data_IF_799078854892
#
_entry.id   IF_799078854892
#
_cell.length_a   1.000
_cell.length_b   1.000
_cell.length_c   1.000
_cell.angle_alpha   90.00
_cell.angle_beta   90.00
_cell.angle_gamma   90.00
#
_symmetry.space_group_name_H-M   'P 1'
#
loop_
_entity.id
_entity.type
_entity.pdbx_description
1 polymer ?
#
# COMPACT_ATOMS: atom_id res chain seq x y z
N UNK A 1 -13.00 23.74 17.44
CA UNK A 1 -12.96 24.27 16.62
C UNK A 1 -11.12 24.81 15.96
N UNK A 2 -10.47 25.33 16.76
CA UNK A 2 -9.45 25.75 16.67
C UNK A 2 -8.22 24.69 16.11
N UNK A 3 -7.87 23.53 17.21
CA UNK A 3 -7.47 22.47 16.64
C UNK A 3 -7.81 22.02 15.63
N UNK A 4 -8.51 21.39 14.56
CA UNK A 4 -8.97 20.92 13.65
C UNK A 4 -8.48 22.07 12.37
N UNK A 5 -8.25 23.33 12.86
CA UNK A 5 -8.05 24.47 11.77
C UNK A 5 -6.06 23.96 11.82
N UNK A 6 -5.69 23.90 13.19
CA UNK A 6 -4.01 23.97 12.90
C UNK A 6 -3.45 22.50 12.78
N UNK A 7 -4.30 21.78 12.84
CA UNK A 7 -4.01 20.21 12.08
C UNK A 7 -3.52 20.24 10.45
N UNK A 8 -4.86 20.70 10.37
CA UNK A 8 -4.96 20.57 8.24
C UNK A 8 -3.95 21.59 8.01
N UNK A 9 -3.50 22.89 8.62
CA UNK A 9 -2.92 23.74 8.48
C UNK A 9 -0.95 23.10 8.00
N UNK A 10 -0.63 22.60 9.38
CA UNK A 10 -0.14 22.15 9.53
C UNK A 10 0.45 20.23 8.36
N UNK A 11 -0.72 19.34 8.16
CA UNK A 11 -0.21 18.64 6.98
C UNK A 11 -0.58 19.06 5.50
N UNK A 12 -1.10 20.28 5.32
CA UNK A 12 -0.42 20.91 3.91
C UNK A 12 0.82 21.76 3.79
N UNK A 13 1.10 22.24 4.95
CA UNK A 13 2.54 22.30 4.83
C UNK A 13 3.65 21.59 4.50
N UNK A 14 3.39 20.03 5.53
CA UNK A 14 4.15 19.18 4.85
C UNK A 14 3.76 18.58 3.51
N UNK A 15 2.23 18.76 2.93
CA UNK A 15 2.69 18.26 1.65
C UNK A 15 3.33 19.04 0.39
N UNK A 16 2.62 20.29 0.83
CA UNK A 16 3.62 21.65 -0.12
C UNK A 16 5.15 21.40 -0.37
N UNK A 17 5.23 20.61 0.95
CA UNK A 17 7.25 20.58 1.39
C UNK A 17 7.56 19.74 0.62
N UNK A 18 6.82 18.34 0.62
CA UNK A 18 7.14 17.05 0.13
C UNK A 18 7.44 17.49 -1.35
N UNK A 19 5.91 18.00 -2.02
CA UNK A 19 6.05 18.35 -3.20
C UNK A 19 7.29 18.87 -4.31
N UNK A 20 7.46 20.06 -3.18
CA UNK A 20 8.85 21.11 -2.97
C UNK A 20 9.70 20.89 -3.47
N UNK A 21 10.07 19.12 -2.90
CA UNK A 21 11.21 18.84 -2.33
C UNK A 21 11.51 17.11 -3.57
N UNK A 22 10.44 16.69 -4.75
CA UNK A 22 10.09 15.66 -5.15
C UNK A 22 10.04 14.31 -3.93
N UNK A 23 10.00 14.67 -2.85
CA UNK A 23 9.89 13.92 -1.87
C UNK A 23 8.22 12.89 -2.12
N UNK A 24 8.27 11.56 -2.45
CA UNK A 24 7.46 10.69 -2.99
C UNK A 24 6.89 10.36 -1.10
N UNK A 25 6.05 10.66 -1.09
CA UNK A 25 5.33 10.06 0.70
C UNK A 25 6.01 9.01 0.61
N UNK A 26 6.33 7.61 0.31
CA UNK A 26 7.42 6.41 0.42
C UNK A 26 8.54 6.53 0.68
N UNK A 27 9.21 7.39 0.17
CA UNK A 27 10.76 8.10 0.28
C UNK A 27 10.93 8.67 1.91
N UNK A 28 9.76 9.59 2.85
CA UNK A 28 9.43 10.08 3.65
C UNK A 28 9.16 9.10 4.74
N UNK A 29 8.41 7.93 4.27
CA UNK A 29 8.59 6.86 5.24
C UNK A 29 9.44 6.17 5.25
N UNK A 30 9.64 5.73 4.36
CA UNK A 30 11.40 5.21 4.42
C UNK A 30 12.39 6.07 5.11
N UNK A 31 12.57 7.10 5.12
CA UNK A 31 13.33 8.14 5.62
C UNK A 31 12.93 7.81 7.56
N UNK A 32 11.89 8.24 7.76
CA UNK A 32 11.54 7.89 8.88
C UNK A 32 11.86 6.62 9.65
N UNK A 33 11.60 5.67 8.98
CA UNK A 33 11.53 4.55 8.92
C UNK A 33 13.43 3.96 9.80
N UNK A 34 14.14 4.60 8.63
CA UNK A 34 15.88 4.78 8.65
C UNK A 34 16.23 5.42 9.46
N UNK A 35 15.50 6.68 10.38
CA UNK A 35 16.20 7.76 10.95
C UNK A 35 16.31 7.75 12.80
N UNK A 36 17.19 7.45 13.26
CA UNK A 36 17.65 6.92 14.38
C UNK A 36 16.92 7.98 16.01
N UNK A 37 16.67 8.65 15.26
CA UNK A 37 15.63 9.32 16.03
C UNK A 37 14.26 9.24 16.03
N UNK A 38 13.55 8.85 15.71
CA UNK A 38 12.15 8.31 15.96
C UNK A 38 12.45 7.11 16.85
N UNK A 39 13.32 6.44 17.29
CA UNK A 39 13.65 4.94 18.58
C UNK A 39 13.04 5.87 19.89
N UNK A 40 13.70 7.10 19.67
CA UNK A 40 13.22 7.63 21.25
C UNK A 40 12.03 8.15 21.47
N UNK A 41 11.15 8.08 20.49
CA UNK A 41 10.01 9.06 20.45
C UNK A 41 8.88 8.22 21.68
N UNK A 42 8.69 8.74 22.65
CA UNK A 42 7.61 8.63 23.61
C UNK A 42 6.63 7.84 23.28
N UNK A 43 5.99 8.23 21.98
CA UNK A 43 4.80 7.38 20.83
C UNK A 43 5.25 5.91 20.26
N UNK A 44 6.25 5.29 20.83
CA UNK A 44 6.77 3.97 20.15
C UNK A 44 6.74 3.65 21.66
N UNK A 45 7.02 3.88 22.71
CA UNK A 45 6.83 2.96 23.85
C UNK A 45 5.58 2.80 24.29
N UNK A 46 4.32 3.56 23.99
CA UNK A 46 2.86 3.20 24.15
C UNK A 46 2.39 2.21 22.98
N UNK A 47 3.00 1.46 21.59
CA UNK A 47 2.86 0.51 21.14
C UNK A 47 3.47 -0.73 22.11
N UNK A 48 3.07 -1.15 23.35
CA UNK A 48 3.07 -2.46 24.05
C UNK A 48 2.86 -3.23 23.38
N UNK A 49 3.73 -3.86 22.27
CA UNK A 49 3.96 -4.93 21.97
C UNK A 49 4.63 -5.92 22.44
N UNK A 50 3.95 -6.92 23.21
CA UNK A 50 4.23 -8.32 23.96
C UNK A 50 5.65 -8.90 23.62
N UNK A 51 6.67 -8.52 23.26
CA UNK A 51 7.91 -9.07 22.38
C UNK A 51 9.20 -8.47 23.06
N UNK A 52 8.80 -7.61 24.07
CA UNK A 52 9.96 -6.77 24.44
C UNK A 52 11.30 -7.45 25.93
N UNK A 53 11.06 -8.81 25.74
CA UNK A 53 12.27 -9.57 26.44
C UNK A 53 13.53 -10.24 25.98
N UNK A 54 13.92 -9.33 24.39
CA UNK A 54 15.19 -9.49 23.95
C UNK A 54 15.91 -8.67 23.86
N UNK A 55 16.40 -8.22 24.22
CA UNK A 55 16.84 -6.30 23.93
C UNK A 55 18.37 -6.56 23.70
N UNK A 56 18.77 -7.23 22.17
CA UNK A 56 19.32 -7.77 21.43
C UNK A 56 19.39 -7.51 19.90
N UNK A 57 18.35 -7.12 19.33
CA UNK A 57 18.02 -7.34 18.06
C UNK A 57 17.36 -5.87 17.43
N UNK A 58 17.69 -5.03 17.88
CA UNK A 58 17.92 -3.84 16.79
C UNK A 58 18.97 -3.72 16.10
N UNK A 59 19.35 -4.56 15.72
CA UNK A 59 20.92 -4.77 14.70
C UNK A 59 19.92 -5.00 13.19
N UNK A 60 18.68 -5.30 13.23
CA UNK A 60 18.22 -5.68 11.82
C UNK A 60 17.38 -4.74 10.93
N UNK A 61 17.66 -3.66 11.34
CA UNK A 61 16.80 -2.98 10.15
C UNK A 61 16.87 -2.88 9.01
N UNK A 62 18.26 -3.32 8.48
CA UNK A 62 18.54 -3.29 7.54
C UNK A 62 18.62 -4.78 6.89
N UNK A 63 17.38 -5.65 7.32
CA UNK A 63 16.58 -6.45 6.87
C UNK A 63 15.88 -6.20 6.43
N UNK A 64 15.07 -5.52 6.75
CA UNK A 64 13.67 -4.55 5.90
C UNK A 64 14.00 -4.17 4.38
N UNK A 65 15.10 -3.47 4.75
CA UNK A 65 15.89 -2.58 3.17
C UNK A 65 15.95 -3.48 2.71
N UNK A 66 16.57 -4.33 2.95
CA UNK A 66 17.20 -6.31 2.40
C UNK A 66 16.02 -6.34 1.43
N UNK A 67 14.81 -7.07 2.00
CA UNK A 67 13.41 -7.58 1.67
C UNK A 67 12.99 -6.89 1.42
N UNK A 68 13.02 -5.49 0.88
CA UNK A 68 12.71 -4.48 -0.17
C UNK A 68 13.03 -4.79 -1.44
N UNK A 69 14.65 -4.66 -1.46
CA UNK A 69 15.40 -4.94 -2.46
C UNK A 69 15.55 -6.48 -3.27
N UNK A 70 15.53 -7.39 -2.55
CA UNK A 70 15.37 -9.13 -2.79
C UNK A 70 14.17 -8.97 -3.54
N UNK A 71 12.27 -8.25 -3.02
CA UNK A 71 11.49 -7.95 -3.41
C UNK A 71 11.92 -7.56 -5.19
N UNK A 72 12.33 -6.56 -5.14
CA UNK A 72 12.66 -5.49 -5.88
C UNK A 72 13.49 -5.87 -7.24
N UNK A 73 13.93 -7.23 -7.24
CA UNK A 73 14.83 -7.55 -8.03
C UNK A 73 14.03 -8.58 -9.38
N UNK A 74 14.95 -8.26 -10.45
CA UNK A 74 13.66 -8.03 -11.71
C UNK A 74 13.24 -9.63 -12.27
N UNK A 75 13.53 -10.67 -11.51
CA UNK A 75 13.29 -12.23 -11.35
C UNK A 75 12.10 -12.78 -10.78
N UNK A 76 11.88 -11.28 -10.09
CA UNK A 76 10.60 -11.62 -9.06
C UNK A 76 8.98 -11.59 -9.75
N UNK A 77 9.05 -10.92 -11.23
CA UNK A 77 8.23 -10.98 -12.01
C UNK A 77 7.44 -9.26 -12.02
N UNK A 78 7.75 -8.33 -11.08
CA UNK A 78 6.91 -7.29 -10.87
C UNK A 78 7.15 -6.05 -11.84
N UNK A 79 8.05 -6.55 -13.00
CA UNK A 79 8.12 -5.18 -14.18
C UNK A 79 7.73 -5.53 -15.10
N UNK A 80 6.57 -4.02 -15.13
CA UNK A 80 5.63 -3.81 -15.96
C UNK A 80 6.27 -2.90 -17.24
N UNK A 81 6.14 -3.22 -18.49
CA UNK A 81 6.32 -2.42 -19.57
C UNK A 81 5.16 -2.22 -20.24
N UNK A 82 4.94 -1.11 -20.43
CA UNK A 82 3.37 -0.61 -20.52
C UNK A 82 3.25 -0.17 -22.27
N UNK A 83 4.45 -0.14 -23.09
CA UNK A 83 4.78 -0.77 -24.47
C UNK A 83 4.59 -2.15 -24.79
N UNK A 84 5.18 -3.14 -23.81
CA UNK A 84 5.07 -4.38 -24.11
C UNK A 84 3.53 -5.20 -23.50
N UNK A 85 2.86 -4.28 -23.30
CA UNK A 85 1.85 -4.97 -22.17
C UNK A 85 0.86 -5.66 -22.87
N UNK A 86 0.29 -7.05 -22.63
CA UNK A 86 -0.54 -7.42 -23.75
C UNK A 86 -1.60 -7.55 -22.85
N UNK A 87 -3.17 -7.70 -23.12
CA UNK A 87 -4.57 -8.15 -22.69
C UNK A 87 -4.38 -9.42 -21.61
N UNK A 88 -3.90 -9.93 -22.05
CA UNK A 88 -3.77 -11.42 -21.43
C UNK A 88 -3.30 -11.04 -20.09
N UNK A 89 -1.69 -10.16 -20.34
CA UNK A 89 -1.10 -9.89 -18.54
C UNK A 89 -2.04 -9.23 -17.96
N UNK A 90 -3.00 -8.27 -18.41
CA UNK A 90 -3.66 -7.49 -17.63
C UNK A 90 -5.11 -8.20 -16.74
N UNK A 91 -5.74 -8.95 -17.69
CA UNK A 91 -6.84 -10.20 -17.13
C UNK A 91 -6.19 -11.45 -16.01
N UNK A 92 -4.85 -11.62 -16.18
CA UNK A 92 -4.30 -12.73 -15.49
C UNK A 92 -4.19 -11.85 -14.24
N UNK A 93 -4.08 -10.87 -14.72
CA UNK A 93 -2.97 -10.39 -12.98
C UNK A 93 -4.09 -10.61 -12.05
N UNK A 94 -3.46 -10.85 -10.23
CA UNK A 94 -4.42 -11.31 -9.43
C UNK A 94 -3.24 -10.39 -8.05
N UNK A 95 -4.11 -9.54 -7.37
CA UNK A 95 -3.46 -9.06 -6.31
C UNK A 95 -3.35 -10.10 -4.97
N UNK A 96 -3.96 -11.42 -5.10
CA UNK A 96 -3.75 -12.38 -4.38
C UNK A 96 -2.21 -13.23 -4.62
N UNK A 97 -1.66 -13.33 -6.15
CA UNK A 97 -0.59 -13.79 -6.27
C UNK A 97 0.02 -12.96 -6.06
N UNK A 98 0.34 -11.89 -5.77
CA UNK A 98 1.11 -10.70 -5.41
C UNK A 98 1.27 -10.91 -3.99
N UNK A 99 0.12 -10.93 -3.13
CA UNK A 99 0.12 -11.43 -1.74
C UNK A 99 1.10 -12.51 -1.40
N UNK A 100 0.87 -13.39 -1.75
CA UNK A 100 1.06 -14.74 -1.52
C UNK A 100 2.63 -14.86 -2.26
N UNK A 101 3.07 -14.17 -2.86
CA UNK A 101 4.84 -14.28 -3.37
C UNK A 101 5.36 -13.53 -2.77
N UNK A 102 4.73 -11.87 -2.27
CA UNK A 102 5.63 -11.01 -0.83
C UNK A 102 5.60 -11.74 0.35
N UNK A 103 4.42 -12.48 0.54
CA UNK A 103 4.56 -13.07 1.78
C UNK A 103 5.35 -14.51 1.91
N UNK A 104 5.51 -14.80 0.70
CA UNK A 104 7.13 -15.94 0.47
C UNK A 104 8.07 -15.51 0.66
N UNK A 105 8.30 -14.06 0.42
CA UNK A 105 9.81 -13.69 -0.21
C UNK A 105 10.74 -12.58 1.16
N UNK A 106 8.97 -12.36 1.96
CA UNK A 106 9.37 -11.48 3.17
C UNK A 106 8.66 -12.00 3.59
N UNK A 107 8.60 -12.74 4.25
CA UNK A 107 7.57 -12.70 5.33
C UNK A 107 7.83 -12.26 6.79
N UNK A 108 8.40 -11.82 7.32
CA UNK A 108 8.70 -11.10 8.37
C UNK A 108 8.41 -9.53 7.76
N UNK A 109 8.87 -9.15 6.97
CA UNK A 109 8.00 -7.71 6.53
C UNK A 109 6.66 -7.42 6.45
N UNK A 110 6.10 -8.99 5.96
CA UNK A 110 4.81 -9.10 5.60
C UNK A 110 4.00 -9.02 7.18
N UNK A 111 4.73 -9.62 7.92
CA UNK A 111 4.03 -9.84 9.39
C UNK A 111 4.16 -8.95 10.17
N UNK A 112 4.79 -7.76 10.05
CA UNK A 112 5.42 -6.71 10.46
C UNK A 112 4.20 -5.57 10.29
N UNK A 113 4.00 -5.34 8.82
CA UNK A 113 2.80 -4.80 8.16
C UNK A 113 1.50 -5.08 8.51
N UNK A 114 1.58 -6.69 8.74
CA UNK A 114 0.04 -7.37 9.34
C UNK A 114 -0.03 -6.54 10.61
N UNK A 115 0.78 -6.64 11.30
CA UNK A 115 0.90 -6.07 13.04
C UNK A 115 0.48 -4.30 12.79
N UNK A 116 1.08 -3.92 12.13
CA UNK A 116 0.82 -2.30 12.41
C UNK A 116 -0.48 -2.24 11.47
N UNK A 117 -0.89 -2.48 10.60
CA UNK A 117 -2.46 -2.47 10.27
C UNK A 117 -3.43 -2.94 10.90
N UNK A 118 -3.17 -3.84 12.13
CA UNK A 118 -3.94 -4.39 13.01
C UNK A 118 -4.57 -3.51 14.54
N UNK A 119 -3.46 -2.74 14.20
CA UNK A 119 -3.26 -2.43 15.40
C UNK A 119 -4.08 -1.47 16.12
N UNK A 120 -5.12 -0.41 14.85
CA UNK A 120 -6.16 0.45 15.40
C UNK A 120 -7.55 -0.79 15.25
N UNK A 121 -7.78 -1.53 16.10
CA UNK A 121 -8.72 -2.45 16.46
C UNK A 121 -9.94 -2.35 16.93
N UNK A 122 -10.22 -0.65 18.07
CA UNK A 122 -10.85 -0.07 18.52
C UNK A 122 -12.12 0.52 17.68
N UNK A 123 -11.95 0.72 16.29
CA UNK A 123 -13.01 2.04 15.96
C UNK A 123 -13.70 0.91 14.70
N UNK A 124 -14.44 0.12 15.49
CA UNK A 124 -15.92 -0.23 15.17
C UNK A 124 -17.03 0.81 15.03
N UNK A 125 -16.61 1.65 13.84
CA UNK A 125 -17.78 2.47 13.43
C UNK A 125 -18.16 1.15 12.49
N UNK A 126 -19.10 1.37 12.28
CA UNK A 126 -20.53 0.77 11.26
C UNK A 126 -20.33 1.61 10.37
N UNK A 127 -19.52 1.66 9.09
CA UNK A 127 -19.63 2.42 8.05
C UNK A 127 -21.30 2.24 7.68
N UNK A 128 -21.75 3.08 7.95
CA UNK A 128 -23.45 3.55 7.67
C UNK A 128 -23.46 3.69 6.15
N UNK A 129 -22.25 3.56 5.01
CA UNK A 129 -22.43 3.84 3.67
C UNK A 129 -21.83 2.57 3.32
N UNK A 130 -22.13 1.43 3.61
CA UNK A 130 -22.12 0.20 3.18
C UNK A 130 -23.22 -0.06 2.76
N UNK A 131 -23.70 -0.01 1.43
CA UNK A 131 -25.13 -0.45 1.05
C UNK A 131 -25.72 -1.83 1.61
N UNK A 132 -26.56 -1.71 2.45
CA UNK A 132 -27.03 -2.62 2.89
C UNK A 132 -27.78 -3.66 1.63
N UNK A 133 -26.49 -4.94 1.15
CA UNK A 133 -27.17 -6.15 0.50
C UNK A 133 -28.14 -6.53 1.15
N UNK A 134 -29.47 -6.18 0.63
CA UNK A 134 -30.84 -6.10 1.00
C UNK A 134 -31.41 -7.99 0.55
N UNK A 135 -30.49 -8.71 0.24
CA UNK A 135 -31.29 -9.87 -0.59
C UNK A 135 -30.76 -11.17 0.48
N UNK A 136 -29.95 -11.24 1.65
CA UNK A 136 -29.91 -12.12 1.81
C UNK A 136 -30.19 -12.26 3.53
N UNK A 137 -31.63 -13.36 3.44
CA UNK A 137 -32.14 -13.89 4.59
C UNK A 137 -30.85 -14.16 5.93
N UNK A 138 -31.92 -13.06 6.79
CA UNK A 138 -31.84 -13.29 8.66
C UNK A 138 -31.41 -14.82 8.69
N UNK A 139 -30.34 -15.56 9.59
CA UNK A 139 -30.21 -16.17 10.47
C UNK A 139 -28.58 -16.62 10.55
N UNK A 140 -28.14 -16.13 11.38
CA UNK A 140 -26.89 -16.64 12.07
C UNK A 140 -25.77 -15.54 12.07
N UNK A 141 -25.76 -14.76 13.92
CA UNK A 141 -24.59 -13.81 14.29
C UNK A 141 -23.13 -14.67 14.04
N UNK A 142 -22.59 -15.63 13.63
CA UNK A 142 -21.90 -16.37 13.84
C UNK A 142 -21.48 -16.13 12.57
N UNK A 143 -21.63 -16.65 11.62
CA UNK A 143 -21.64 -16.43 9.62
C UNK A 143 -21.53 -15.20 9.54
N UNK A 144 -22.27 -13.97 9.91
CA UNK A 144 -21.87 -12.86 9.92
C UNK A 144 -20.45 -11.95 10.57
N UNK A 145 -20.39 -12.62 11.38
CA UNK A 145 -18.89 -12.07 12.21
C UNK A 145 -17.45 -12.74 11.53
N UNK A 146 -17.93 -14.32 11.05
CA UNK A 146 -16.96 -14.76 10.30
C UNK A 146 -16.81 -13.84 8.99
N UNK A 147 -17.72 -13.54 8.48
CA UNK A 147 -17.46 -13.01 7.11
C UNK A 147 -17.04 -11.20 6.77
N UNK A 148 -17.67 -11.09 8.25
CA UNK A 148 -16.76 -9.32 8.41
C UNK A 148 -15.28 -9.63 8.36
N UNK A 149 -14.82 -10.85 9.57
CA UNK A 149 -13.44 -10.98 9.74
C UNK A 149 -12.87 -11.17 8.49
N UNK A 150 -13.27 -12.32 6.99
CA UNK A 150 -12.76 -12.39 6.22
C UNK A 150 -12.35 -11.24 5.07
N UNK A 151 -13.56 -10.23 5.37
CA UNK A 151 -13.32 -9.49 4.77
C UNK A 151 -12.49 -8.06 5.19
N UNK A 152 -12.40 -7.92 6.60
CA UNK A 152 -11.09 -7.42 7.19
C UNK A 152 -9.88 -7.98 6.85
N UNK A 153 -9.55 -9.31 6.68
CA UNK A 153 -8.37 -9.70 6.01
C UNK A 153 -7.90 -9.66 5.35
N UNK A 154 -8.90 -9.84 4.22
CA UNK A 154 -9.13 -9.07 3.13
C UNK A 154 -8.39 -8.42 2.67
N UNK A 155 -9.00 -6.74 3.33
CA UNK A 155 -7.97 -5.81 3.20
C UNK A 155 -7.37 -4.96 3.85
N UNK A 156 -7.01 -5.95 4.81
CA UNK A 156 -5.43 -5.88 5.62
C UNK A 156 -4.35 -6.34 4.47
N UNK A 157 -4.85 -7.61 3.59
CA UNK A 157 -3.57 -8.21 3.23
C UNK A 157 -3.21 -7.49 1.36
N UNK A 158 -5.23 -6.55 0.69
CA UNK A 158 -4.83 -5.33 0.18
C UNK A 158 -3.93 -4.40 0.38
N UNK A 159 -4.28 -4.05 1.55
CA UNK A 159 -3.52 -2.54 1.84
C UNK A 159 -1.91 -3.43 1.94
N UNK A 160 -1.65 -4.13 2.84
CA UNK A 160 0.19 -4.84 2.53
C UNK A 160 0.55 -4.89 1.61
N UNK A 161 0.24 -5.49 0.12
CA UNK A 161 0.45 -5.33 -1.16
C UNK A 161 0.56 -4.22 -1.86
N UNK A 162 -0.10 -3.16 -1.16
CA UNK A 162 -0.36 -1.37 -1.90
C UNK A 162 0.98 -0.66 -1.18
N UNK A 163 1.29 -1.06 0.07
CA UNK A 163 2.52 -0.63 0.78
C UNK A 163 3.84 -1.30 0.21
N UNK A 164 3.70 -3.03 0.37
CA UNK A 164 5.39 -3.25 -0.57
C UNK A 164 4.95 -2.65 -1.87
N UNK A 165 4.14 -2.91 -2.79
CA UNK A 165 4.43 -2.55 -3.88
C UNK A 165 5.20 -0.91 -4.31
N UNK A 166 4.56 0.06 -3.78
CA UNK A 166 4.86 1.75 -3.31
C UNK A 166 6.52 1.61 -2.87
N UNK A 167 6.99 0.95 -1.61
CA UNK A 167 8.58 0.94 -1.74
C UNK A 167 9.37 0.23 -2.68
N UNK A 168 8.71 -0.83 -3.23
CA UNK A 168 9.15 -1.71 -4.00
C UNK A 168 9.48 -0.65 -5.40
N UNK A 169 8.78 0.11 -5.86
CA UNK A 169 8.57 1.09 -6.98
C UNK A 169 9.50 2.41 -6.69
N UNK A 170 9.70 2.62 -5.19
CA UNK A 170 10.38 3.43 -4.59
C UNK A 170 11.90 2.76 -4.95
N UNK A 171 11.97 2.09 -4.60
CA UNK A 171 13.51 1.09 -4.93
C UNK A 171 14.17 0.86 -5.99
N UNK A 172 12.87 0.61 -7.23
CA UNK A 172 13.06 -0.18 -8.24
C UNK A 172 11.99 0.74 -9.18
N UNK A 173 12.14 1.77 -10.28
CA UNK A 173 11.21 2.13 -10.66
C UNK A 173 10.30 1.40 -11.90
N UNK A 174 10.87 0.11 -12.15
CA UNK A 174 10.65 -1.13 -12.70
C UNK A 174 10.01 -1.73 -12.24
N UNK A 175 9.76 -1.95 -11.18
CA UNK A 175 8.63 -2.47 -10.16
C UNK A 175 7.09 -1.77 -9.97
N UNK A 176 6.60 -1.79 -10.84
CA UNK A 176 5.37 -0.84 -11.02
C UNK A 176 4.23 -2.02 -11.53
N UNK A 177 4.12 -2.96 -11.52
CA UNK A 177 3.32 -3.93 -11.80
C UNK A 177 2.10 -3.37 -11.21
N UNK A 178 1.85 -3.28 -10.26
CA UNK A 178 0.37 -3.26 -9.53
C UNK A 178 0.16 -1.12 -9.63
N UNK A 179 0.79 -0.54 -10.23
CA UNK A 179 0.90 0.80 -10.27
C UNK A 179 0.23 1.15 -11.77
N UNK A 180 0.95 0.28 -12.49
CA UNK A 180 0.83 -0.16 -13.77
C UNK A 180 -0.47 -0.48 -14.42
N UNK A 181 -1.19 -1.86 -13.62
CA UNK A 181 -2.76 -2.27 -13.90
C UNK A 181 -3.61 -1.50 -13.00
N UNK A 182 -3.37 -0.55 -12.16
CA UNK A 182 -4.16 0.15 -11.39
C UNK A 182 -4.38 1.19 -12.19
N UNK A 183 -3.42 2.18 -12.81
CA UNK A 183 -3.67 3.03 -13.88
C UNK A 183 -4.33 3.66 -14.67
N UNK A 184 -4.07 1.42 -15.56
CA UNK A 184 -4.77 1.60 -16.48
C UNK A 184 -6.29 1.32 -16.34
N UNK A 185 -6.72 0.67 -15.28
CA UNK A 185 -7.74 -0.19 -14.68
C UNK A 185 -8.94 1.76 -14.37
N UNK A 186 -7.93 2.52 -13.81
CA UNK A 186 -8.64 3.71 -13.33
C UNK A 186 -8.51 4.68 -14.99
N UNK A 187 -7.96 4.76 -15.71
CA UNK A 187 -8.32 4.95 -17.22
C UNK A 187 -9.65 4.28 -17.68
N UNK A 188 -9.82 3.27 -17.73
CA UNK A 188 -10.89 2.67 -18.50
C UNK A 188 -11.77 2.97 -17.84
N UNK A 189 -11.94 3.32 -17.07
CA UNK A 189 -13.25 3.84 -15.60
C UNK A 189 -13.45 4.89 -15.84
N UNK A 190 -13.08 5.41 -17.14
CA UNK A 190 -13.29 7.19 -17.15
C UNK A 190 -12.80 7.89 -16.18
N UNK A 191 -11.97 7.52 -15.08
CA UNK A 191 -11.45 8.15 -13.63
C UNK A 191 -10.78 9.73 -14.41
N UNK A 192 -10.79 11.11 -13.81
CA UNK A 192 -10.52 11.68 -14.27
C UNK A 192 -8.93 12.13 -14.37
N UNK A 193 -8.17 12.47 -15.41
CA UNK A 193 -6.79 12.25 -15.38
C UNK A 193 -6.25 12.96 -14.39
N UNK A 194 -6.69 14.12 -13.59
CA UNK A 194 -6.10 14.64 -12.18
C UNK A 194 -6.07 13.90 -10.90
N UNK A 195 -7.04 13.14 -11.14
CA UNK A 195 -7.23 12.01 -9.82
C UNK A 195 -6.19 10.88 -10.22
N UNK A 196 -5.99 10.13 -11.48
CA UNK A 196 -4.92 9.66 -11.94
C UNK A 196 -3.37 10.00 -11.95
N UNK A 197 -2.74 11.20 -12.07
CA UNK A 197 -1.74 11.98 -11.73
C UNK A 197 -1.52 12.29 -10.26
N UNK A 198 -2.74 12.25 -9.61
CA UNK A 198 -2.27 12.65 -7.84
C UNK A 198 -1.75 11.42 -7.45
N UNK A 199 -2.76 10.26 -7.93
CA UNK A 199 -2.09 8.49 -7.58
C UNK A 199 -0.93 7.99 -8.05
N UNK A 200 -0.65 9.10 -9.09
CA UNK A 200 0.77 8.84 -9.76
C UNK A 200 1.81 9.50 -8.76
N UNK A 201 1.64 10.60 -8.17
CA UNK A 201 2.84 11.11 -6.82
C UNK A 201 2.70 10.18 -5.93
N UNK A 202 1.53 9.90 -5.57
CA UNK A 202 1.62 9.38 -4.61
C UNK A 202 2.29 7.80 -4.53
N UNK A 203 2.63 7.19 -5.87
CA UNK A 203 2.97 5.94 -6.21
C UNK A 203 2.13 4.71 -5.78
N UNK A 204 0.88 5.38 -6.38
CA UNK A 204 -0.24 4.32 -6.47
C UNK A 204 -0.81 4.25 -7.75
N UNK A 205 -0.43 5.17 -8.88
CA UNK A 205 -0.44 4.48 -10.13
C UNK A 205 0.93 5.16 -11.23
N UNK A 206 0.77 4.65 -11.96
CA UNK A 206 1.77 5.30 -13.60
C UNK A 206 1.40 6.72 -13.69
N UNK A 207 2.19 7.65 -14.63
CA UNK A 207 1.40 8.77 -15.36
C UNK A 207 0.46 8.49 -16.36
N UNK A 208 0.35 9.43 -16.75
CA UNK A 208 -1.48 9.74 -17.03
C UNK A 208 -0.90 9.33 -19.07
N UNK A 209 0.69 9.58 -19.56
CA UNK A 209 1.24 8.81 -20.40
C UNK A 209 1.98 8.01 -20.61
N UNK A 210 2.08 7.22 -19.36
CA UNK A 210 2.45 5.81 -19.64
C UNK A 210 1.32 5.02 -20.16
N UNK A 211 0.05 5.58 -19.64
CA UNK A 211 -1.12 4.89 -19.18
C UNK A 211 -1.48 4.98 -21.12
N UNK A 212 -1.50 6.30 -21.45
CA UNK A 212 -1.70 6.23 -22.94
C UNK A 212 -1.17 5.41 -24.18
N UNK A 213 0.06 5.31 -23.55
CA UNK A 213 1.00 4.66 -24.36
C UNK A 213 0.65 2.37 -24.09
N UNK A 214 0.39 2.52 -22.66
CA UNK A 214 0.03 1.15 -22.89
C UNK A 214 -1.75 0.99 -23.65
N UNK A 215 -1.95 1.50 -23.44
CA UNK A 215 -4.14 1.87 -24.26
C UNK A 215 -3.42 2.03 -25.70
N UNK A 216 -2.32 2.73 -26.27
CA UNK A 216 -2.09 2.35 -27.69
C UNK A 216 -1.35 1.04 -28.10
N UNK A 217 -0.29 0.44 -26.76
CA UNK A 217 0.24 -0.73 -27.01
C UNK A 217 -1.11 -1.60 -27.45
N UNK A 218 -2.09 -1.65 -26.32
CA UNK A 218 -3.16 -2.77 -26.08
C UNK A 218 -4.44 -3.03 -27.87
N UNK A 219 -4.35 -1.83 -27.91
CA UNK A 219 -5.39 -1.79 -29.11
C UNK A 219 -4.53 -1.66 -30.74
N UNK A 220 -3.38 -2.50 -30.36
CA UNK A 220 -2.86 -2.47 -32.18
C UNK A 220 -2.53 -4.26 -32.16
#
# INVERSE_FOLDING_TARGET
MALAAASRTQLNALLETADHQKLIIPAFMISILRHTDFCDHPAVDDLDIPFYSGLGQWENKTQYAQSIRDLAEKDNGWHFSARNTSAAQLQNFRIEDMAKNMKSLAPELWDLLGLLLSANRQTMEVDEDDPMETDLPEDDPTRRAQKLAERREGLITIKKVVMISVLMQSTNKNCNALESVFGIFLHASNTPSKVIEALAHMGISISTDTIENAVHSLSR
#
